data_IF_400288026992
#
_entry.id   IF_400288026992
#
_cell.length_a   1.000
_cell.length_b   1.000
_cell.length_c   1.000
_cell.angle_alpha   90.00
_cell.angle_beta   90.00
_cell.angle_gamma   90.00
#
_symmetry.space_group_name_H-M   'P 1'
#
loop_
_entity.id
_entity.type
_entity.pdbx_description
1 polymer ?
#
# COMPACT_ATOMS: atom_id res chain seq x y z
N UNK A 1 -19.61 -0.23 -2.45
CA UNK A 1 -19.44 -1.37 -3.49
C UNK A 1 -19.74 -2.21 -4.20
N UNK A 2 -20.05 -1.93 -5.12
CA UNK A 2 -20.62 -2.55 -6.10
C UNK A 2 -20.34 -3.89 -6.82
N UNK A 3 -19.13 -4.00 -6.98
CA UNK A 3 -19.07 -5.10 -7.60
C UNK A 3 -17.83 -5.86 -7.34
N UNK A 4 -17.86 -7.32 -7.20
CA UNK A 4 -16.92 -7.97 -6.81
C UNK A 4 -15.71 -8.47 -8.33
N UNK A 5 -16.19 -8.18 -9.30
CA UNK A 5 -15.43 -7.83 -10.13
C UNK A 5 -14.33 -6.46 -10.49
N UNK A 6 -14.56 -5.95 -9.86
CA UNK A 6 -13.59 -4.59 -9.60
C UNK A 6 -12.61 -4.61 -8.52
N UNK A 7 -12.84 -5.55 -7.60
CA UNK A 7 -11.76 -5.66 -6.14
C UNK A 7 -10.41 -5.88 -7.04
N UNK A 8 -9.79 -4.95 -6.20
CA UNK A 8 -8.11 -5.39 -6.52
C UNK A 8 -7.57 -5.35 -5.14
N UNK A 9 -6.62 -6.03 -5.06
CA UNK A 9 -5.33 -5.63 -3.88
C UNK A 9 -4.46 -4.48 -4.36
N UNK A 10 -3.56 -4.03 -3.74
CA UNK A 10 -3.12 -2.67 -4.06
C UNK A 10 -1.64 -3.06 -2.76
N UNK A 11 -0.37 -3.15 -3.19
CA UNK A 11 1.05 -3.33 -2.28
C UNK A 11 1.54 -2.16 -2.27
N UNK A 12 2.33 -1.62 -0.85
CA UNK A 12 2.95 -0.95 -0.92
C UNK A 12 3.85 -0.67 0.92
N UNK A 13 5.15 -0.64 0.73
CA UNK A 13 5.62 -0.27 2.17
C UNK A 13 5.82 0.38 2.71
N UNK A 14 6.06 1.14 3.95
CA UNK A 14 6.48 2.04 4.60
C UNK A 14 7.59 1.97 5.81
N UNK A 15 8.26 2.94 5.75
CA UNK A 15 9.38 3.09 6.94
C UNK A 15 9.37 2.18 8.33
N UNK A 16 8.37 2.64 8.63
CA UNK A 16 8.04 1.97 10.00
C UNK A 16 6.77 1.65 10.39
N UNK A 17 6.75 1.05 10.99
CA UNK A 17 4.87 0.97 11.61
C UNK A 17 4.11 1.97 11.95
N UNK A 18 4.41 2.77 12.77
CA UNK A 18 3.52 4.11 12.77
C UNK A 18 3.19 4.84 11.52
N UNK A 19 4.38 5.02 10.95
CA UNK A 19 3.89 5.63 9.28
C UNK A 19 2.34 4.63 8.51
N UNK A 20 2.92 3.34 8.89
CA UNK A 20 2.33 2.74 8.62
C UNK A 20 0.75 2.22 9.04
N UNK A 21 0.35 1.84 10.08
CA UNK A 21 -0.85 2.41 10.86
C UNK A 21 -1.33 3.84 10.21
N UNK A 22 -0.77 4.97 10.34
CA UNK A 22 -1.34 5.99 9.93
C UNK A 22 -1.81 6.18 8.57
N UNK A 23 -1.13 5.51 7.47
CA UNK A 23 -1.34 5.43 6.29
C UNK A 23 -2.67 4.22 6.27
N UNK A 24 -2.77 3.32 7.08
CA UNK A 24 -3.92 2.74 6.63
C UNK A 24 -4.89 3.20 7.55
N UNK A 25 -5.10 3.48 8.71
CA UNK A 25 -5.91 4.53 9.05
C UNK A 25 -6.95 5.76 7.95
N UNK A 26 -5.84 6.35 7.57
CA UNK A 26 -5.86 7.26 6.46
C UNK A 26 -6.63 6.77 5.57
N UNK A 27 -6.53 5.57 4.81
CA UNK A 27 -7.08 5.13 3.53
C UNK A 27 -8.43 4.53 3.62
N UNK A 28 -8.46 3.78 4.82
CA UNK A 28 -10.09 3.52 5.72
C UNK A 28 -10.93 4.81 5.69
N UNK A 29 -10.31 5.41 6.50
CA UNK A 29 -10.95 6.73 6.69
C UNK A 29 -12.05 7.73 5.83
N UNK A 30 -10.64 7.53 4.92
CA UNK A 30 -10.96 8.33 3.93
C UNK A 30 -12.36 7.38 2.75
N UNK A 31 -12.57 6.12 2.49
CA UNK A 31 -13.17 5.18 2.32
C UNK A 31 -12.33 5.11 1.10
N UNK A 32 -11.07 4.66 0.50
CA UNK A 32 -10.49 4.53 -0.53
C UNK A 32 -9.65 3.25 -0.63
N UNK A 33 -9.84 2.35 1.15
CA UNK A 33 -9.54 1.36 1.14
C UNK A 33 -10.87 0.37 1.72
N UNK A 34 -11.01 -0.82 1.87
CA UNK A 34 -11.62 -1.27 2.75
C UNK A 34 -11.49 -1.85 3.85
N UNK A 35 -10.36 -2.35 3.26
CA UNK A 35 -9.39 -3.27 4.31
C UNK A 35 -8.05 -2.31 4.34
N UNK A 36 -6.96 -2.72 5.33
CA UNK A 36 -5.58 -2.46 4.90
C UNK A 36 -5.26 -3.50 6.17
N UNK A 37 -4.14 -4.57 5.78
CA UNK A 37 -3.43 -5.18 6.41
C UNK A 37 -1.83 -4.76 6.55
N UNK A 38 -1.67 -5.12 7.55
CA UNK A 38 0.48 -4.71 8.16
C UNK A 38 0.47 -5.86 8.17
N UNK A 39 2.07 -6.05 7.93
CA UNK A 39 2.72 -7.11 8.20
C UNK A 39 4.15 -6.12 8.44
N UNK A 40 4.48 -6.36 9.38
CA UNK A 40 5.58 -5.85 10.45
C UNK A 40 6.61 -6.66 9.95
N UNK A 41 7.91 -6.30 10.09
CA UNK A 41 9.22 -7.34 10.09
C UNK A 41 9.78 -7.53 8.73
N UNK A 42 9.29 -6.66 7.64
CA UNK A 42 9.52 -7.11 6.30
C UNK A 42 10.82 -6.45 5.76
N UNK A 43 11.64 -7.47 5.17
CA UNK A 43 12.91 -7.05 4.54
C UNK A 43 12.78 -7.25 3.43
N UNK A 44 13.29 -5.67 2.59
CA UNK A 44 13.36 -5.30 1.39
C UNK A 44 14.59 -5.17 0.85
N UNK A 45 15.18 -6.24 -0.25
CA UNK A 45 16.52 -6.02 -0.55
C UNK A 45 16.20 -5.52 -2.03
N UNK A 46 16.84 -4.32 -2.15
CA UNK A 46 16.75 -3.91 -3.71
C UNK A 46 18.04 -2.67 -4.13
N UNK A 47 17.93 -2.63 -4.74
CA UNK A 47 19.06 -1.85 -5.82
C UNK A 47 18.95 -0.02 -5.45
N UNK A 48 19.55 0.60 -5.34
CA UNK A 48 19.66 1.81 -5.54
C UNK A 48 20.92 3.07 -5.50
N UNK A 49 21.30 3.43 -6.11
CA UNK A 49 21.82 4.07 -6.97
C UNK A 49 23.69 3.52 -7.08
N UNK A 50 23.30 2.24 -7.05
CA UNK A 50 24.34 1.42 -7.58
C UNK A 50 25.04 0.55 -6.28
N UNK A 51 23.78 0.80 -5.47
CA UNK A 51 24.27 -0.16 -4.20
C UNK A 51 23.02 -1.29 -3.91
N UNK A 52 23.09 -2.65 -3.32
CA UNK A 52 22.67 -3.45 -2.90
C UNK A 52 21.85 -2.61 -1.48
N UNK A 53 21.12 -2.04 -1.20
CA UNK A 53 19.79 -2.16 0.08
C UNK A 53 19.32 -3.33 0.65
N UNK A 54 19.76 -3.13 2.07
CA UNK A 54 18.90 -4.56 2.90
C UNK A 54 18.28 -3.27 3.86
N UNK A 55 16.81 -3.45 3.78
CA UNK A 55 16.29 -2.67 4.85
C UNK A 55 14.89 -3.32 5.62
N UNK A 56 14.12 -2.55 7.12
CA UNK A 56 13.39 -3.36 7.68
C UNK A 56 12.38 -2.32 6.91
N UNK A 57 11.25 -2.92 6.67
CA UNK A 57 10.08 -2.19 6.43
C UNK A 57 8.47 -2.55 6.88
N UNK A 58 7.78 -2.15 6.43
CA UNK A 58 6.20 -2.75 7.18
C UNK A 58 5.73 -2.34 5.94
N UNK A 59 4.95 -3.35 5.72
CA UNK A 59 4.22 -3.93 4.27
C UNK A 59 2.89 -3.63 4.50
N UNK A 60 2.18 -3.13 3.52
CA UNK A 60 0.39 -2.39 3.42
C UNK A 60 -0.14 -3.65 2.21
N UNK A 61 -0.89 -3.75 2.62
CA UNK A 61 -1.68 -4.89 1.72
C UNK A 61 -3.15 -4.04 1.71
N UNK A 62 -3.45 -3.51 0.34
CA UNK A 62 -4.71 -2.37 0.69
C UNK A 62 -6.06 -3.51 -0.29
N UNK A 63 -7.31 -3.60 0.47
CA UNK A 63 -8.31 -4.46 -0.02
C UNK A 63 -9.04 -3.20 -0.71
N UNK A 64 -8.92 -2.73 -1.96
CA UNK A 64 -10.08 -1.62 -2.51
C UNK A 64 -10.72 -1.84 -3.79
N UNK A 65 -10.90 -1.09 -4.70
CA UNK A 65 -11.75 -1.19 -6.03
C UNK A 65 -11.19 -0.82 -6.91
N UNK A 66 -10.82 -0.90 -8.47
CA UNK A 66 -10.44 0.01 -9.38
C UNK A 66 -11.22 1.03 -9.18
N UNK A 67 -12.06 1.97 -8.98
CA UNK A 67 -12.88 2.57 -8.68
C UNK A 67 -12.26 3.67 -8.08
N UNK A 68 -11.57 3.00 -6.96
CA UNK A 68 -10.84 3.77 -5.91
C UNK A 68 -9.66 4.00 -6.07
N UNK A 69 -8.77 2.91 -6.93
CA UNK A 69 -7.30 3.02 -6.81
C UNK A 69 -6.60 4.16 -6.85
N UNK A 70 -7.32 5.19 -8.22
CA UNK A 70 -6.80 6.43 -8.03
C UNK A 70 -6.34 7.30 -6.93
N UNK A 71 -7.70 7.66 -5.97
CA UNK A 71 -7.70 8.61 -5.06
C UNK A 71 -6.59 7.74 -3.50
N UNK A 72 -6.69 6.34 -3.58
CA UNK A 72 -5.59 5.51 -2.97
C UNK A 72 -4.01 5.86 -3.08
N UNK A 73 -4.09 5.91 -4.60
CA UNK A 73 -2.99 6.17 -5.08
C UNK A 73 -2.29 7.58 -4.73
N UNK A 74 -2.83 8.47 -4.56
CA UNK A 74 -3.02 10.04 -4.37
C UNK A 74 -2.83 10.10 -2.97
N UNK A 75 -3.40 9.42 -2.14
CA UNK A 75 -3.34 9.64 -0.29
C UNK A 75 -2.08 8.69 -0.38
N UNK A 76 -1.43 7.42 -0.81
CA UNK A 76 -0.10 6.82 -0.44
C UNK A 76 1.23 7.65 -0.57
N UNK A 77 0.45 8.54 -2.14
CA UNK A 77 1.85 9.39 -2.34
C UNK A 77 1.66 10.41 -1.24
N UNK A 78 0.83 10.96 -0.75
CA UNK A 78 0.76 12.46 0.01
C UNK A 78 1.07 11.92 1.36
N UNK A 79 0.99 10.55 1.59
CA UNK A 79 1.22 10.43 2.72
C UNK A 79 2.52 9.82 3.54
N UNK A 80 2.94 8.77 2.80
CA UNK A 80 3.66 8.02 3.02
C UNK A 80 5.30 8.73 2.72
N UNK A 81 6.08 8.04 3.66
CA UNK A 81 7.46 8.75 3.91
C UNK A 81 8.75 8.39 3.42
N UNK A 82 8.04 7.41 2.52
CA UNK A 82 9.24 7.01 1.33
C UNK A 82 9.76 7.98 0.42
N UNK A 83 10.92 8.36 -0.03
CA UNK A 83 11.35 8.62 -0.59
C UNK A 83 10.58 8.70 -2.25
N UNK A 84 10.79 7.57 -2.93
CA UNK A 84 9.95 7.15 -3.92
C UNK A 84 8.94 6.48 -3.65
N UNK A 85 7.80 6.19 -3.51
CA UNK A 85 6.89 5.91 -2.86
C UNK A 85 6.18 4.69 -4.07
N UNK A 86 6.28 3.28 -4.05
CA UNK A 86 5.86 2.67 -4.72
C UNK A 86 4.44 2.06 -4.22
N UNK A 87 3.40 1.77 -5.57
CA UNK A 87 2.16 1.21 -5.12
C UNK A 87 1.71 0.27 -6.10
N UNK A 88 1.59 -0.92 -5.94
CA UNK A 88 1.39 -1.68 -6.84
C UNK A 88 0.00 -2.62 -7.12
N UNK A 89 -0.58 -3.03 -8.01
CA UNK A 89 -2.07 -2.89 -8.37
C UNK A 89 -1.89 -4.28 -8.76
N UNK A 90 -2.75 -5.30 -7.90
CA UNK A 90 -2.85 -6.44 -8.61
C UNK A 90 -4.57 -7.25 -8.78
N UNK A 91 -4.60 -7.07 -9.72
CA UNK A 91 -6.67 -7.97 -10.15
C UNK A 91 -6.64 -8.90 -8.90
N UNK A 92 -7.56 -9.36 -9.22
CA UNK A 92 -8.36 -10.49 -8.28
C UNK A 92 -9.52 -10.98 -8.69
N UNK A 93 -9.02 -12.45 -9.20
CA UNK A 93 -10.17 -13.41 -9.63
C UNK A 93 -10.98 -13.43 -9.36
N UNK A 94 -10.99 -14.41 -8.86
CA UNK A 94 -12.63 -14.29 -7.24
C UNK A 94 -12.45 -13.64 -5.83
N UNK A 95 -13.14 -12.75 -5.62
CA UNK A 95 -13.51 -12.41 -4.07
C UNK A 95 -14.45 -12.50 -3.46
#
# INVERSE_FOLDING_TARGET
MSDHDDVIVMLCTAPSLAVAEALAHSAVSARVAACVNLIDGVRSVYRWEGAVCNELEVQLVFKTTRERAEALRELTARENAHEVPELLSLPVDHG
#
